data_IF_140939646999
#
_entry.id   IF_140939646999
#
_cell.length_a   1.000
_cell.length_b   1.000
_cell.length_c   1.000
_cell.angle_alpha   90.00
_cell.angle_beta   90.00
_cell.angle_gamma   90.00
#
_symmetry.space_group_name_H-M   'P 1'
#
loop_
_entity.id
_entity.type
_entity.pdbx_description
1 polymer ?
#
# COMPACT_ATOMS: atom_id res chain seq x y z
N UNK A 1 12.74 19.03 2.03
CA UNK A 1 13.40 17.47 2.11
C UNK A 1 13.88 17.81 0.94
N UNK A 2 13.99 16.06 0.70
CA UNK A 2 14.58 15.29 -0.06
C UNK A 2 13.33 15.34 -1.27
N UNK A 3 13.02 15.11 -2.60
CA UNK A 3 11.79 15.06 -3.33
C UNK A 3 12.20 13.15 -3.43
N UNK A 4 13.20 12.55 -2.93
CA UNK A 4 13.18 11.09 -3.02
C UNK A 4 11.88 10.86 -2.03
N UNK A 5 12.17 11.64 -0.50
CA UNK A 5 11.40 11.08 0.27
C UNK A 5 9.96 11.39 0.07
N UNK A 6 9.66 12.31 -0.36
CA UNK A 6 8.11 13.01 -0.91
C UNK A 6 7.34 11.78 -1.64
N UNK A 7 8.37 11.35 -2.68
CA UNK A 7 7.57 10.59 -4.00
C UNK A 7 7.32 9.05 -3.33
N UNK A 8 8.59 8.61 -2.18
CA UNK A 8 8.55 7.57 -1.52
C UNK A 8 6.84 7.54 -0.44
N UNK A 9 6.45 8.32 -0.13
CA UNK A 9 5.12 8.42 0.85
C UNK A 9 4.05 8.29 -0.25
N UNK A 10 4.39 9.23 -1.21
CA UNK A 10 3.21 8.74 -2.29
C UNK A 10 3.34 7.49 -2.82
N UNK A 11 4.13 6.79 -3.42
CA UNK A 11 3.81 5.52 -3.71
C UNK A 11 3.25 4.59 -3.10
N UNK A 12 3.54 4.67 -1.30
CA UNK A 12 3.04 3.81 -0.93
C UNK A 12 1.64 3.95 -0.50
N UNK A 13 1.00 4.63 -1.09
CA UNK A 13 -0.67 5.52 -0.90
C UNK A 13 -1.39 5.52 -2.00
N UNK A 14 -1.02 6.01 -3.08
CA UNK A 14 -1.33 6.21 -4.68
C UNK A 14 -1.43 5.05 -4.98
N UNK A 15 -1.13 3.73 -4.86
CA UNK A 15 -1.22 2.41 -5.66
C UNK A 15 -1.19 2.92 -7.09
N UNK A 16 -0.70 3.47 -7.76
CA UNK A 16 -0.28 3.51 -9.09
C UNK A 16 -1.91 4.00 -9.93
N UNK A 17 -2.46 4.93 -9.06
CA UNK A 17 -4.14 5.91 -9.29
C UNK A 17 -5.09 4.67 -8.68
N UNK A 18 -4.74 3.57 -8.34
CA UNK A 18 -5.89 3.37 -6.91
C UNK A 18 -6.63 4.31 -6.28
N UNK A 19 -5.84 4.93 -5.51
CA UNK A 19 -5.75 5.78 -4.49
C UNK A 19 -5.90 7.55 -4.61
N UNK A 20 -6.71 8.07 -4.96
CA UNK A 20 -6.54 9.08 -5.43
C UNK A 20 -6.63 10.66 -4.06
N UNK A 21 -7.44 10.60 -3.19
CA UNK A 21 -8.16 11.09 -2.14
C UNK A 21 -7.44 10.84 -0.91
N UNK A 22 -6.95 11.34 0.06
CA UNK A 22 -6.14 11.10 1.28
C UNK A 22 -6.60 11.87 1.98
N UNK A 23 -6.02 12.02 3.04
CA UNK A 23 -5.88 13.00 4.45
C UNK A 23 -4.34 12.88 4.90
N UNK A 24 -3.47 13.78 4.67
CA UNK A 24 -2.29 13.79 5.17
C UNK A 24 -2.34 14.37 6.67
N UNK A 25 -1.84 13.86 8.09
CA UNK A 25 -1.67 14.35 9.19
C UNK A 25 -0.25 14.01 9.70
N UNK A 26 0.18 15.83 9.81
CA UNK A 26 1.86 15.77 9.90
C UNK A 26 2.17 16.39 11.62
N UNK A 27 2.38 15.80 12.36
CA UNK A 27 2.53 15.69 13.46
C UNK A 27 4.24 15.41 13.90
N UNK A 28 4.70 16.18 14.69
CA UNK A 28 6.06 16.11 15.15
C UNK A 28 7.27 15.48 14.24
N UNK A 29 6.74 16.09 12.93
CA UNK A 29 7.65 15.92 11.67
C UNK A 29 7.48 14.07 11.28
N UNK A 30 6.74 13.54 11.63
CA UNK A 30 6.02 12.73 11.14
C UNK A 30 5.03 12.96 10.30
N UNK A 31 4.31 12.49 8.87
CA UNK A 31 3.43 12.24 8.15
C UNK A 31 3.20 11.03 8.46
N UNK A 32 1.34 10.63 8.79
CA UNK A 32 0.56 9.52 8.66
C UNK A 32 -0.55 10.13 7.51
N UNK A 33 -0.43 8.67 6.61
CA UNK A 33 -1.20 8.57 5.82
C UNK A 33 -2.28 7.29 6.00
N UNK A 34 -3.37 7.56 6.42
CA UNK A 34 -4.35 6.26 6.23
C UNK A 34 -4.94 6.20 5.02
N UNK A 35 -5.23 5.48 4.29
CA UNK A 35 -5.90 5.00 2.77
C UNK A 35 -6.75 4.06 3.03
N UNK A 36 -7.50 4.27 2.15
CA UNK A 36 -8.76 3.39 1.36
C UNK A 36 -9.12 3.32 0.42
N UNK A 37 -8.95 2.17 -0.64
CA UNK A 37 -9.62 2.27 -2.12
C UNK A 37 -10.95 2.04 -2.20
N UNK A 38 -11.36 2.91 -3.21
CA UNK A 38 -12.55 3.04 -3.57
C UNK A 38 -13.57 1.72 -3.72
N UNK A 39 -13.03 0.43 -4.06
CA UNK A 39 -13.70 -0.96 -3.81
C UNK A 39 -13.58 -1.09 -2.63
N UNK A 40 -13.05 -0.58 -1.32
CA UNK A 40 -12.81 -1.03 -0.33
C UNK A 40 -12.22 -2.13 -0.03
N UNK A 41 -11.65 -2.84 -0.87
CA UNK A 41 -10.86 -4.10 -0.87
C UNK A 41 -10.01 -3.69 -0.28
N UNK A 42 -8.86 -2.41 -0.05
CA UNK A 42 -7.82 -2.83 0.58
C UNK A 42 -8.08 -1.73 1.60
N UNK A 43 -7.70 -1.33 3.00
CA UNK A 43 -7.22 -0.23 3.92
C UNK A 43 -6.08 -0.44 4.19
N UNK A 44 -5.06 1.11 3.89
CA UNK A 44 -3.74 1.13 4.16
C UNK A 44 -3.41 1.97 5.14
N UNK A 45 -1.75 2.18 6.00
CA UNK A 45 -1.31 3.31 6.44
C UNK A 45 0.54 3.40 6.19
N UNK A 46 0.49 4.66 5.74
CA UNK A 46 1.92 4.95 5.55
C UNK A 46 2.13 5.55 6.57
N UNK A 47 3.27 5.64 6.88
CA UNK A 47 3.66 6.72 7.93
C UNK A 47 5.52 6.75 7.74
N UNK A 48 5.89 8.22 7.52
CA UNK A 48 7.27 8.40 7.37
C UNK A 48 7.69 9.65 8.25
N UNK A 49 8.80 9.34 9.06
CA UNK A 49 9.40 10.30 9.95
C UNK A 49 10.15 11.53 9.38
N UNK A 50 10.67 12.58 9.82
CA UNK A 50 11.47 13.37 9.49
C UNK A 50 11.07 14.19 8.15
N UNK A 51 9.54 14.68 7.94
CA UNK A 51 8.65 15.20 7.04
C UNK A 51 8.83 16.31 7.11
N UNK A 52 9.36 17.09 6.27
CA UNK A 52 9.37 18.69 7.02
C UNK A 52 8.06 19.98 6.05
N UNK A 53 7.23 19.56 7.40
CA UNK A 53 6.11 20.39 6.87
C UNK A 53 5.55 20.60 8.43
N UNK A 54 5.09 21.84 8.41
CA UNK A 54 4.58 21.97 9.67
C UNK A 54 3.34 21.09 10.37
N UNK A 55 2.72 21.01 11.54
CA UNK A 55 1.97 19.84 12.21
C UNK A 55 0.60 20.75 11.19
N UNK A 56 -0.28 19.94 11.36
CA UNK A 56 -1.58 20.32 10.17
C UNK A 56 -2.05 19.03 9.75
N UNK A 57 -3.73 19.06 9.59
CA UNK A 57 -4.15 17.82 8.82
C UNK A 57 -4.68 18.69 7.39
N UNK A 58 -4.23 17.66 6.54
CA UNK A 58 -4.54 18.40 5.15
C UNK A 58 -5.48 17.58 4.26
N UNK A 59 -5.85 17.95 3.03
CA UNK A 59 -6.69 17.44 2.29
C UNK A 59 -6.20 16.90 0.70
N UNK A 60 -5.24 15.86 0.35
CA UNK A 60 -5.16 15.86 -1.10
C UNK A 60 -6.25 14.85 -1.87
N UNK A 61 -7.04 15.76 -2.43
CA UNK A 61 -7.94 15.21 -3.43
C UNK A 61 -7.53 14.77 -4.78
N UNK A 62 -6.20 15.30 -5.55
CA UNK A 62 -5.84 14.68 -6.22
C UNK A 62 -4.45 14.19 -6.59
N UNK A 63 -3.93 13.31 -6.05
CA UNK A 63 -2.52 12.77 -5.99
C UNK A 63 -2.40 12.39 -7.10
N UNK A 64 -2.66 12.26 -8.24
CA UNK A 64 -2.14 12.04 -9.60
C UNK A 64 -1.88 13.05 -9.89
N UNK A 65 -2.68 14.18 -9.28
CA UNK A 65 -1.50 15.77 -10.70
C UNK A 65 -0.55 15.90 -9.37
N UNK A 66 -0.84 16.09 -7.93
CA UNK A 66 -0.20 16.34 -7.06
C UNK A 66 1.69 15.64 -6.98
N UNK A 67 1.54 13.82 -7.56
CA UNK A 67 2.46 13.57 -7.60
C UNK A 67 3.30 13.79 -9.35
N UNK A 68 2.52 14.20 -10.55
CA UNK A 68 3.32 14.59 -11.27
C UNK A 68 3.61 16.14 -11.09
N UNK A 69 3.08 16.94 -10.28
CA UNK A 69 3.69 18.00 -10.03
C UNK A 69 5.20 17.73 -9.23
N UNK A 70 5.48 17.22 -8.62
CA UNK A 70 6.56 16.54 -7.60
C UNK A 70 7.56 15.75 -8.56
N UNK A 71 6.89 15.34 -9.51
CA UNK A 71 8.05 14.63 -10.55
C UNK A 71 8.98 15.81 -11.33
N UNK A 72 8.20 16.99 -11.68
CA UNK A 72 8.98 17.75 -12.51
C UNK A 72 10.28 18.74 -11.59
N UNK A 73 10.08 18.31 -10.50
CA UNK A 73 10.84 18.93 -9.68
C UNK A 73 12.28 18.62 -9.35
N UNK A 74 13.45 18.99 -9.33
CA UNK A 74 14.67 18.69 -8.76
C UNK A 74 14.76 17.98 -7.11
N UNK A 75 15.56 17.50 -6.97
CA UNK A 75 16.36 16.39 -5.79
C UNK A 75 15.72 17.41 -4.53
N UNK A 76 15.67 18.11 -4.36
CA UNK A 76 15.45 19.20 -2.79
C UNK A 76 14.22 20.22 -3.40
N UNK A 77 13.07 19.78 -2.55
CA UNK A 77 12.03 19.94 -2.48
C UNK A 77 11.35 20.99 -1.52
N UNK A 78 11.06 22.26 -1.18
CA UNK A 78 10.93 23.12 -0.34
C UNK A 78 9.27 23.02 -0.24
N UNK A 79 8.68 22.57 1.01
CA UNK A 79 7.00 22.46 1.20
C UNK A 79 6.84 23.61 2.37
N UNK A 80 5.85 24.34 1.65
CA UNK A 80 5.36 25.40 2.67
C UNK A 80 4.05 25.48 2.70
N UNK A 81 3.57 25.19 3.29
CA UNK A 81 2.02 25.31 3.98
C UNK A 81 1.20 26.43 4.03
N UNK A 82 0.27 27.35 3.32
CA UNK A 82 -0.25 28.63 3.25
C UNK A 82 -1.73 28.48 4.00
N UNK A 83 -1.81 29.32 4.65
CA UNK A 83 -2.94 29.29 5.40
C UNK A 83 -3.56 30.58 5.18
N UNK A 84 -5.27 30.39 5.39
CA UNK A 84 -6.15 31.49 5.61
C UNK A 84 -6.24 32.30 6.56
N UNK A 85 -6.17 33.57 6.40
CA UNK A 85 -6.47 34.90 7.89
C UNK A 85 -6.99 33.53 9.42
N UNK A 86 -8.26 32.67 9.33
CA UNK A 86 -8.28 32.01 10.05
C UNK A 86 -7.30 30.12 10.44
N UNK A 87 -6.05 30.59 10.00
CA UNK A 87 -5.58 29.43 9.69
C UNK A 87 -5.83 28.24 9.26
N UNK A 88 -7.20 28.21 8.73
CA UNK A 88 -7.55 26.93 7.76
C UNK A 88 -6.03 26.77 6.96
N UNK A 89 -5.88 25.35 6.53
CA UNK A 89 -4.57 25.10 5.27
C UNK A 89 -5.37 25.56 3.83
N UNK A 90 -4.76 26.09 3.10
CA UNK A 90 -5.50 26.03 1.58
C UNK A 90 -4.70 25.63 0.56
N UNK A 91 -3.16 25.71 0.55
CA UNK A 91 -2.18 25.35 -0.64
C UNK A 91 -1.19 25.01 0.14
N UNK A 92 -0.85 24.08 -0.63
CA UNK A 92 0.97 23.76 -0.16
C UNK A 92 1.66 24.64 -1.45
N UNK A 93 2.75 25.52 -0.94
CA UNK A 93 4.19 26.03 -2.23
C UNK A 93 4.99 24.59 -2.14
N UNK A 94 4.70 24.02 -3.63
CA UNK A 94 6.32 23.26 -3.50
C UNK A 94 7.25 24.39 -4.62
N UNK A 95 8.71 24.53 -4.20
CA UNK A 95 9.52 25.46 -4.76
C UNK A 95 10.91 24.63 -4.65
N UNK A 96 11.66 24.88 -5.94
CA UNK A 96 13.08 24.64 -6.25
C UNK A 96 13.51 25.25 -6.72
N UNK A 97 15.42 25.39 -7.15
CA UNK A 97 15.55 26.11 -7.96
C UNK A 97 14.94 26.41 -9.46
N UNK A 98 13.79 25.65 -9.66
CA UNK A 98 13.87 25.73 -11.30
C UNK A 98 12.22 26.47 -11.19
N UNK A 99 11.08 25.57 -10.44
CA UNK A 99 10.12 25.61 -10.26
C UNK A 99 9.23 26.54 -8.75
N UNK A 100 8.37 26.93 -8.84
CA UNK A 100 7.64 27.68 -7.62
C UNK A 100 5.99 27.43 -7.73
N UNK A 101 5.41 26.31 -7.46
CA UNK A 101 4.22 25.61 -7.59
C UNK A 101 3.27 26.02 -6.49
N UNK A 102 1.76 26.00 -6.99
CA UNK A 102 0.69 25.88 -5.91
C UNK A 102 0.11 24.80 -6.48
N UNK A 103 -0.05 23.80 -4.64
CA UNK A 103 -1.10 22.90 -5.12
C UNK A 103 -2.36 23.35 -3.94
N UNK A 104 -3.58 23.29 -4.35
CA UNK A 104 -5.04 23.56 -3.65
C UNK A 104 -4.86 22.29 -2.63
N UNK A 105 -5.62 22.40 -1.46
CA UNK A 105 -6.03 21.67 -0.62
C UNK A 105 -7.68 21.54 -0.56
N UNK A 106 -8.17 19.94 -0.83
CA UNK A 106 -9.47 20.03 -0.37
C UNK A 106 -9.94 19.98 1.13
N UNK A 107 -10.87 20.56 1.39
CA UNK A 107 -12.13 20.40 2.71
C UNK A 107 -11.58 18.94 2.77
N UNK A 108 -11.48 18.57 4.47
CA UNK A 108 -10.92 17.74 4.97
C UNK A 108 -12.55 16.76 4.90
N UNK A 109 -13.54 17.39 5.23
CA UNK A 109 -14.99 16.69 4.97
C UNK A 109 -15.07 16.01 3.36
N UNK A 110 -14.54 16.33 2.28
CA UNK A 110 -14.46 15.69 1.08
C UNK A 110 -13.76 14.49 1.22
N UNK A 111 -12.97 14.39 2.48
CA UNK A 111 -11.99 12.87 2.30
C UNK A 111 -12.89 11.79 3.26
N UNK A 112 -13.06 11.02 1.74
CA UNK A 112 -13.23 9.30 2.78
C UNK A 112 -12.73 9.38 4.43
N UNK A 113 -13.43 8.91 5.08
CA UNK A 113 -13.20 8.48 6.33
C UNK A 113 -12.69 6.97 6.39
N UNK A 114 -11.53 6.76 6.91
CA UNK A 114 -11.01 5.64 6.69
C UNK A 114 -10.77 4.66 8.16
N UNK A 115 -12.02 3.27 7.88
CA UNK A 115 -12.35 2.90 9.25
C UNK A 115 -11.12 2.19 9.45
N UNK A 116 -11.23 1.63 11.31
CA UNK A 116 -9.95 1.30 11.86
C UNK A 116 -10.20 -0.46 11.36
N UNK A 117 -9.27 -1.37 11.00
CA UNK A 117 -9.15 -2.51 11.43
C UNK A 117 -9.23 -2.70 12.36
N UNK A 118 -9.79 -3.65 12.78
CA UNK A 118 -9.82 -5.16 14.11
C UNK A 118 -8.89 -6.12 13.61
N UNK A 119 -7.62 -6.05 14.05
CA UNK A 119 -6.88 -7.10 13.84
C UNK A 119 -7.46 -8.45 14.26
N UNK A 120 -7.39 -9.63 13.98
CA UNK A 120 -7.76 -10.52 14.77
C UNK A 120 -6.40 -10.66 16.22
N UNK A 121 -6.28 -11.31 17.36
CA UNK A 121 -5.32 -11.67 18.20
C UNK A 121 -4.50 -12.58 17.60
N UNK A 122 -4.23 -13.04 16.65
CA UNK A 122 -3.22 -14.21 16.23
C UNK A 122 -3.40 -14.33 14.57
N UNK A 123 -3.01 -14.27 13.66
CA UNK A 123 -2.87 -14.75 12.39
C UNK A 123 -2.70 -16.22 12.17
N UNK A 124 -3.26 -16.92 11.25
CA UNK A 124 -3.46 -18.52 11.25
C UNK A 124 -1.47 -18.53 10.21
N UNK A 125 -1.67 -17.77 9.33
CA UNK A 125 0.19 -17.96 8.45
C UNK A 125 0.89 -16.87 8.62
N UNK A 126 2.05 -16.43 8.21
CA UNK A 126 3.13 -15.50 8.22
C UNK A 126 4.36 -16.24 7.42
N UNK A 127 4.66 -15.05 6.22
CA UNK A 127 5.56 -15.59 5.60
C UNK A 127 6.26 -13.92 5.21
N UNK A 128 7.26 -14.33 4.88
CA UNK A 128 8.50 -13.36 4.55
C UNK A 128 7.87 -12.86 3.23
N UNK A 129 8.12 -11.08 2.77
CA UNK A 129 8.15 -10.79 1.33
C UNK A 129 9.64 -10.35 1.09
N UNK A 130 9.84 -11.19 0.38
CA UNK A 130 11.38 -10.27 -0.50
C UNK A 130 11.24 -10.23 -1.96
N UNK A 131 12.41 -9.67 -2.15
CA UNK A 131 12.62 -9.06 -3.98
C UNK A 131 12.05 -10.14 -4.84
N UNK A 132 12.36 -11.84 -4.68
CA UNK A 132 12.41 -12.75 -5.05
C UNK A 132 11.01 -12.83 -5.15
N UNK A 133 10.20 -13.32 -3.72
CA UNK A 133 8.31 -13.35 -3.47
C UNK A 133 7.61 -11.96 -4.74
N UNK A 134 8.30 -10.39 -4.78
CA UNK A 134 7.79 -9.46 -5.27
C UNK A 134 7.94 -9.49 -7.11
N UNK A 135 8.88 -10.31 -7.47
CA UNK A 135 9.35 -10.65 -8.88
C UNK A 135 8.54 -11.79 -9.44
N UNK A 136 8.40 -13.09 -8.86
CA UNK A 136 7.08 -14.29 -8.95
C UNK A 136 6.00 -13.92 -9.01
N UNK A 137 5.46 -12.91 -8.23
CA UNK A 137 4.23 -12.36 -8.33
C UNK A 137 4.06 -12.04 -9.28
N UNK A 138 4.47 -10.79 -9.28
CA UNK A 138 4.26 -9.62 -10.49
C UNK A 138 4.67 -9.93 -12.01
N UNK A 139 5.81 -11.09 -11.98
CA UNK A 139 5.88 -11.68 -13.08
C UNK A 139 4.67 -12.84 -13.66
N UNK A 140 4.18 -13.51 -12.91
CA UNK A 140 3.04 -14.46 -12.74
C UNK A 140 1.68 -13.77 -13.14
N UNK A 141 1.17 -12.69 -12.12
CA UNK A 141 0.57 -11.81 -12.96
C UNK A 141 0.13 -10.98 -13.88
N UNK A 142 1.62 -10.50 -14.44
CA UNK A 142 1.63 -9.89 -15.82
C UNK A 142 1.34 -10.91 -16.83
N UNK A 143 1.65 -12.04 -16.65
CA UNK A 143 1.77 -13.29 -17.71
C UNK A 143 0.56 -13.68 -18.24
N UNK A 144 -0.34 -13.67 -16.90
CA UNK A 144 -1.54 -13.86 -16.87
C UNK A 144 -2.98 -12.62 -17.43
N UNK A 145 -2.15 -11.84 -17.46
CA UNK A 145 -3.14 -10.49 -17.66
C UNK A 145 -4.05 -10.32 -16.93
N UNK A 146 -5.69 -10.40 -17.70
CA UNK A 146 -6.57 -9.95 -16.43
C UNK A 146 -7.13 -10.45 -15.47
N UNK A 147 -6.52 -11.81 -15.30
CA UNK A 147 -6.89 -12.42 -13.92
C UNK A 147 -6.77 -11.38 -12.81
N UNK A 148 -8.51 -11.63 -11.89
CA UNK A 148 -8.37 -10.65 -11.06
C UNK A 148 -8.17 -11.04 -9.55
N UNK A 149 -8.01 -12.31 -9.30
CA UNK A 149 -8.05 -13.02 -8.28
C UNK A 149 -6.72 -14.08 -8.18
N UNK A 150 -5.99 -14.16 -6.80
CA UNK A 150 -5.12 -15.14 -6.42
C UNK A 150 -5.39 -15.71 -5.10
N UNK A 151 -5.25 -17.36 -5.05
CA UNK A 151 -5.58 -17.77 -3.97
C UNK A 151 -4.32 -18.25 -2.95
N UNK A 152 -4.51 -18.07 -1.63
CA UNK A 152 -3.69 -18.52 -0.50
C UNK A 152 -3.63 -19.87 0.54
N UNK A 153 -2.97 -20.46 0.32
CA UNK A 153 -3.00 -22.33 1.49
C UNK A 153 -1.82 -22.66 1.60
N UNK A 154 -2.14 -22.92 3.14
CA UNK A 154 -0.38 -23.55 3.33
C UNK A 154 -0.42 -25.17 2.64
N UNK A 155 0.66 -25.38 2.41
CA UNK A 155 0.81 -27.20 2.28
C UNK A 155 2.35 -27.48 3.37
N UNK A 156 2.04 -28.72 3.36
CA UNK A 156 3.43 -29.57 4.29
C UNK A 156 4.14 -29.77 2.90
N UNK A 157 5.34 -29.69 3.48
CA UNK A 157 6.46 -29.93 2.62
C UNK A 157 6.67 -31.56 3.17
N UNK A 158 7.91 -32.31 2.74
CA UNK A 158 8.12 -33.50 2.87
C UNK A 158 9.16 -33.62 4.00
N UNK A 159 9.66 -32.52 4.41
CA UNK A 159 10.31 -32.32 5.87
C UNK A 159 9.86 -31.46 7.17
N UNK A 160 8.47 -31.62 6.99
CA UNK A 160 7.19 -31.71 7.74
C UNK A 160 7.78 -29.99 7.91
N UNK A 161 8.02 -29.04 7.31
CA UNK A 161 8.08 -27.48 7.04
C UNK A 161 6.71 -26.82 5.92
N UNK A 162 6.34 -26.12 6.43
CA UNK A 162 5.25 -25.69 5.63
C UNK A 162 5.41 -24.33 4.78
N UNK A 163 5.03 -24.46 3.66
CA UNK A 163 4.65 -23.35 2.53
C UNK A 163 3.46 -22.55 2.52
N UNK A 164 4.00 -21.52 2.73
CA UNK A 164 2.64 -20.45 1.49
C UNK A 164 2.55 -20.53 0.18
N UNK A 165 1.47 -21.35 -0.24
CA UNK A 165 1.11 -21.46 -1.70
C UNK A 165 0.23 -20.47 -2.57
N UNK A 166 0.78 -19.40 -3.20
CA UNK A 166 -0.02 -18.53 -3.97
C UNK A 166 -0.31 -19.56 -5.50
N UNK A 167 -1.46 -18.91 -5.49
CA UNK A 167 -1.93 -19.33 -6.67
C UNK A 167 -2.53 -18.25 -7.77
N UNK A 168 -1.92 -17.87 -8.95
CA UNK A 168 -2.87 -16.59 -9.05
C UNK A 168 -3.35 -17.21 -10.33
N UNK A 169 -4.52 -17.36 -10.93
CA UNK A 169 -5.69 -17.49 -11.82
C UNK A 169 -6.88 -17.92 -11.20
N UNK A 170 -8.02 -18.09 -12.05
CA UNK A 170 -9.23 -18.30 -11.53
C UNK A 170 -9.39 -19.68 -11.22
N UNK A 171 -10.26 -20.09 -10.31
CA UNK A 171 -10.56 -20.94 -9.80
C UNK A 171 -11.06 -22.37 -10.24
N UNK A 172 -12.05 -22.23 -11.71
CA UNK A 172 -12.99 -22.91 -12.73
C UNK A 172 -12.07 -23.34 -13.41
N UNK A 173 -12.08 -24.23 -13.68
CA UNK A 173 -11.33 -25.82 -14.63
C UNK A 173 -10.58 -25.62 -15.50
N UNK A 174 -11.01 -24.51 -16.47
CA UNK A 174 -9.89 -24.21 -17.63
C UNK A 174 -9.30 -23.58 -18.31
N UNK A 175 -9.01 -22.64 -16.97
CA UNK A 175 -8.19 -21.32 -17.23
C UNK A 175 -6.17 -21.19 -16.42
N UNK A 176 -5.47 -20.56 -17.60
CA UNK A 176 -4.17 -20.77 -17.40
C UNK A 176 -4.01 -20.75 -16.03
N UNK A 177 -3.21 -20.95 -14.87
CA UNK A 177 -2.66 -20.93 -13.10
C UNK A 177 -1.22 -20.70 -13.55
N UNK A 178 -1.03 -19.85 -12.60
CA UNK A 178 0.70 -20.07 -11.84
C UNK A 178 0.26 -20.65 -10.58
N UNK A 179 1.28 -21.39 -10.32
CA UNK A 179 1.44 -21.48 -9.08
C UNK A 179 2.64 -21.45 -8.40
N UNK A 180 3.10 -20.84 -6.89
CA UNK A 180 4.65 -20.31 -6.33
C UNK A 180 4.70 -20.84 -4.85
N UNK A 181 5.62 -20.91 -4.76
CA UNK A 181 5.54 -21.36 -2.92
C UNK A 181 6.68 -20.25 -2.43
N UNK A 182 6.54 -20.33 -1.15
CA UNK A 182 7.23 -19.58 0.00
C UNK A 182 7.02 -20.01 1.50
N UNK A 183 8.14 -19.84 2.19
CA UNK A 183 8.50 -20.68 3.44
C UNK A 183 7.76 -19.71 4.11
N UNK A 184 6.62 -20.34 4.78
CA UNK A 184 5.81 -19.86 6.00
C UNK A 184 5.81 -20.81 7.16
N UNK A 185 5.63 -19.87 8.27
CA UNK A 185 5.12 -19.98 9.71
C UNK A 185 3.66 -20.03 9.48
N UNK A 186 2.93 -21.45 9.96
CA UNK A 186 1.29 -21.42 10.07
C UNK A 186 0.81 -22.40 11.18
N UNK A 187 0.44 -21.89 12.01
CA UNK A 187 0.24 -22.89 13.62
C UNK A 187 -1.62 -23.74 13.16
N UNK A 188 -2.46 -23.30 12.30
CA UNK A 188 -3.33 -24.10 12.12
C UNK A 188 -4.10 -25.23 11.20
N UNK A 189 -3.40 -24.25 9.93
CA UNK A 189 -3.39 -24.55 8.36
C UNK A 189 -4.29 -24.01 8.03
N UNK A 190 -4.37 -23.69 6.74
CA UNK A 190 -4.63 -22.53 6.26
C UNK A 190 -5.44 -23.11 4.76
N UNK A 191 -6.76 -22.94 5.02
CA UNK A 191 -7.15 -23.48 3.67
C UNK A 191 -7.31 -22.17 3.04
N UNK A 192 -7.55 -22.61 1.37
CA UNK A 192 -7.91 -21.67 0.36
C UNK A 192 -8.41 -20.36 0.29
N UNK A 193 -7.95 -19.37 0.48
CA UNK A 193 -8.68 -18.10 0.37
C UNK A 193 -8.49 -17.24 -0.76
N UNK A 194 -9.32 -16.81 -1.56
CA UNK A 194 -8.79 -15.84 -2.76
C UNK A 194 -8.85 -14.47 -2.00
N UNK A 195 -8.18 -13.60 -2.85
CA UNK A 195 -7.74 -12.63 -2.68
C UNK A 195 -7.69 -11.31 -3.93
N UNK A 196 -7.79 -10.08 -4.26
CA UNK A 196 -7.64 -9.23 -5.32
C UNK A 196 -6.00 -9.27 -6.03
N UNK A 197 -6.16 -9.57 -7.10
CA UNK A 197 -4.72 -9.77 -7.60
C UNK A 197 -4.54 -8.66 -8.10
N UNK A 198 -4.84 -7.22 -8.81
CA UNK A 198 -5.11 -6.50 -8.87
C UNK A 198 -3.89 -5.52 -7.91
N UNK A 199 -5.08 -5.48 -6.26
CA UNK A 199 -3.97 -4.66 -5.61
C UNK A 199 -3.39 -5.19 -4.72
N UNK A 200 -3.22 -6.17 -4.81
CA UNK A 200 -2.15 -7.00 -4.37
C UNK A 200 -0.50 -6.79 -5.27
N UNK A 201 -0.64 -6.76 -6.46
CA UNK A 201 0.52 -5.91 -7.72
C UNK A 201 0.30 -4.43 -7.51
N UNK A 202 -0.52 -4.14 -7.25
CA UNK A 202 0.01 -1.89 -6.97
C UNK A 202 0.47 -2.30 -5.34
N UNK A 203 0.69 -3.22 -4.30
CA UNK A 203 0.91 -3.21 -3.28
C UNK A 203 2.55 -3.52 -3.16
N UNK A 204 2.70 -4.83 -3.89
CA UNK A 204 3.88 -5.33 -4.30
C UNK A 204 4.82 -4.56 -5.04
N UNK A 205 4.27 -3.55 -5.97
CA UNK A 205 5.11 -2.55 -6.95
C UNK A 205 5.39 -1.18 -6.05
N UNK A 206 4.23 -0.47 -5.43
CA UNK A 206 4.47 0.12 -4.24
C UNK A 206 5.96 0.02 -3.57
N UNK A 207 6.11 -1.03 -3.44
CA UNK A 207 7.39 -1.62 -2.44
C UNK A 207 8.50 -2.56 -2.88
N UNK A 208 8.69 -2.43 -4.49
CA UNK A 208 9.13 -3.28 -5.19
C UNK A 208 10.97 -3.24 -4.71
N UNK A 209 11.49 -2.02 -3.83
CA UNK A 209 12.65 -1.84 -3.25
C UNK A 209 13.20 -2.38 -1.97
N UNK A 210 12.01 -2.84 -1.48
CA UNK A 210 11.52 -3.29 0.37
C UNK A 210 12.70 -4.87 0.00
N UNK A 211 13.62 -4.74 1.07
CA UNK A 211 13.93 -5.99 1.33
C UNK A 211 13.53 -6.43 2.29
N UNK A 212 12.27 -5.77 3.27
CA UNK A 212 11.95 -6.98 4.39
C UNK A 212 10.80 -6.87 4.52
N UNK A 213 10.06 -7.45 3.85
CA UNK A 213 8.09 -7.41 4.08
C UNK A 213 7.63 -8.43 4.68
N UNK A 214 6.76 -8.60 5.24
CA UNK A 214 5.55 -9.41 5.89
C UNK A 214 4.61 -9.78 5.55
N UNK A 215 3.80 -10.57 5.34
CA UNK A 215 2.47 -10.85 4.85
C UNK A 215 1.94 -11.70 6.02
N UNK A 216 1.22 -11.93 6.81
CA UNK A 216 0.44 -12.50 7.62
C UNK A 216 -1.49 -12.56 7.01
N UNK A 217 -1.40 -14.07 7.42
CA UNK A 217 -3.27 -13.92 6.72
C UNK A 217 -3.84 -14.90 7.87
N UNK A 218 -5.29 -14.38 7.66
CA UNK A 218 -6.36 -14.71 8.74
C UNK A 218 -6.94 -15.81 7.87
N UNK A 219 -7.45 -17.17 8.57
CA UNK A 219 -8.65 -18.27 8.07
C UNK A 219 -9.98 -17.55 8.09
N UNK A 220 -10.50 -16.05 8.67
CA UNK A 220 -11.48 -15.14 8.53
C UNK A 220 -11.56 -14.71 6.92
N UNK A 221 -10.28 -14.63 6.46
CA UNK A 221 -9.82 -13.80 5.30
C UNK A 221 -9.78 -12.23 5.35
N UNK A 222 -8.65 -12.42 6.27
CA UNK A 222 -7.65 -10.63 6.44
C UNK A 222 -6.32 -11.02 6.24
N UNK A 223 -5.92 -10.48 5.12
CA UNK A 223 -4.42 -10.60 4.99
C UNK A 223 -3.42 -9.28 5.00
N UNK A 224 -2.86 -9.00 6.21
CA UNK A 224 -2.00 -7.91 6.37
C UNK A 224 -0.26 -7.98 5.61
N UNK A 225 -0.25 -6.96 5.29
CA UNK A 225 0.99 -6.84 4.27
C UNK A 225 1.66 -5.59 5.13
N UNK A 226 2.96 -5.93 5.40
CA UNK A 226 3.97 -4.85 6.31
C UNK A 226 5.33 -4.79 5.39
N UNK A 227 5.75 -3.31 5.38
CA UNK A 227 7.08 -3.05 4.57
C UNK A 227 7.68 -1.66 5.99
N UNK A 228 9.28 -2.28 5.90
CA UNK A 228 10.12 -1.10 6.56
C UNK A 228 10.76 -0.56 5.21
N UNK A 229 10.47 0.53 5.07
CA UNK A 229 11.78 1.02 4.04
C UNK A 229 12.60 2.15 4.37
N UNK A 230 13.50 2.70 3.85
CA UNK A 230 14.04 4.00 4.37
C UNK A 230 13.41 4.79 5.88
N UNK A 231 12.97 4.02 6.82
CA UNK A 231 12.34 4.72 7.40
C UNK A 231 11.12 5.38 7.44
N UNK A 232 10.55 3.96 5.89
CA UNK A 232 9.11 4.21 6.14
C UNK A 232 8.19 3.19 6.46
N UNK A 233 7.17 2.92 7.36
CA UNK A 233 6.72 2.20 7.66
C UNK A 233 5.03 1.90 6.28
N UNK A 234 5.05 0.72 6.27
CA UNK A 234 3.62 0.55 5.28
C UNK A 234 2.98 -0.68 5.79
N UNK A 235 1.94 -0.60 6.04
CA UNK A 235 1.12 -1.40 6.20
C UNK A 235 -0.56 -1.14 5.10
N UNK A 236 -0.90 -2.26 4.80
CA UNK A 236 -2.68 -2.59 4.02
C UNK A 236 -2.96 -4.35 4.85
N UNK A 237 -4.06 -3.61 4.32
CA UNK A 237 -5.05 -4.99 5.08
C UNK A 237 -6.22 -5.40 3.95
N UNK A 238 -5.80 -6.44 3.33
CA UNK A 238 -6.47 -6.76 1.81
C UNK A 238 -7.78 -8.00 2.39
N UNK A 239 -8.71 -7.44 2.19
CA UNK A 239 -10.18 -8.56 2.84
C UNK A 239 -10.18 -9.17 1.46
N UNK A 240 -10.58 -10.56 1.59
CA UNK A 240 -11.05 -11.82 1.15
C UNK A 240 -11.97 -11.35 -0.23
N UNK A 241 -12.02 -12.34 -1.45
CA UNK A 241 -13.02 -12.09 -1.93
C UNK A 241 -14.38 -13.03 -1.72
N UNK A 242 -15.53 -12.16 -1.51
CA UNK A 242 -16.73 -13.12 -1.32
C UNK A 242 -16.84 -13.78 -2.29
N UNK A 243 -17.61 -15.37 -2.43
CA UNK A 243 -17.90 -16.65 -3.15
C UNK A 243 -18.91 -15.75 -3.69
N UNK A 244 -19.22 -15.33 -5.24
CA UNK A 244 -19.84 -14.81 -5.96
C UNK A 244 -20.94 -16.47 -6.13
#
# INVERSE_FOLDING_TARGET
MNKQTLTSVLDKYYLNGTVESVKWVIKDKTITVDFITPMKNLVGKAISPNFDLEDSEIGIYNTSQFYKLVKIMNDTVVLKLNKSERGTPLEITLADNQYDLNYYLSDLNLIETVPSINEPSSYDAEANIDSDFISKFTNAKKALGDVKQFTVKDELTDDKMKDLVIVIGEGNGYANKIKFKTPCESMFGLTEIPFPADVMMEVLKANEDATNGKIQISQEGLMKISFTEDGIDSIYYLVRLSDQ
#
